data_IF_837558201396
#
_entry.id   IF_837558201396
#
_cell.length_a   1.000
_cell.length_b   1.000
_cell.length_c   1.000
_cell.angle_alpha   90.00
_cell.angle_beta   90.00
_cell.angle_gamma   90.00
#
_symmetry.space_group_name_H-M   'P 1'
#
loop_
_entity.id
_entity.type
_entity.pdbx_description
1 polymer ?
#
# COMPACT_ATOMS: atom_id res chain seq x y z
N UNK A 1 -37.74 -1.01 -53.70
CA UNK A 1 -36.13 0.22 -54.69
C UNK A 1 -35.87 1.05 -52.83
N UNK A 2 -34.95 0.32 -52.58
CA UNK A 2 -33.37 0.14 -52.45
C UNK A 2 -32.96 1.35 -51.40
N UNK A 3 -32.29 1.20 -50.47
CA UNK A 3 -30.73 0.59 -50.06
C UNK A 3 -30.48 2.45 -49.11
N UNK A 4 -30.01 2.18 -48.14
CA UNK A 4 -28.66 1.57 -47.52
C UNK A 4 -27.93 1.40 -46.31
N UNK A 5 -27.49 0.36 -45.90
CA UNK A 5 -26.62 -0.11 -44.88
C UNK A 5 -26.52 1.62 -44.67
N UNK A 6 -25.98 1.89 -43.30
CA UNK A 6 -24.38 2.37 -42.75
C UNK A 6 -24.38 2.45 -41.16
N UNK A 7 -23.91 0.69 -40.65
CA UNK A 7 -23.65 0.79 -39.16
C UNK A 7 -22.49 1.24 -38.88
N UNK A 8 -22.18 2.50 -38.20
CA UNK A 8 -21.47 3.13 -37.72
C UNK A 8 -20.90 2.27 -37.01
N UNK A 9 -19.57 1.57 -37.19
CA UNK A 9 -18.79 0.75 -36.09
C UNK A 9 -17.43 2.14 -36.26
N UNK A 10 -17.57 3.11 -35.00
CA UNK A 10 -16.36 3.85 -34.79
C UNK A 10 -15.75 2.95 -33.60
N UNK A 11 -14.74 2.21 -34.87
CA UNK A 11 -13.19 1.89 -33.44
C UNK A 11 -12.43 2.57 -33.70
N UNK A 12 -12.12 3.65 -32.64
CA UNK A 12 -11.34 4.27 -31.96
C UNK A 12 -10.04 3.61 -31.24
N UNK A 13 -8.98 4.00 -31.13
CA UNK A 13 -7.53 2.82 -31.03
C UNK A 13 -6.83 3.14 -29.48
N UNK A 14 -7.15 1.95 -28.59
CA UNK A 14 -6.03 1.66 -28.27
C UNK A 14 -5.03 2.55 -27.42
N UNK A 15 -5.91 3.20 -26.17
CA UNK A 15 -4.43 3.28 -25.16
C UNK A 15 -3.94 2.18 -24.19
N UNK A 16 -2.91 1.43 -24.80
CA UNK A 16 -2.24 0.27 -23.84
C UNK A 16 -2.02 1.62 -22.43
N UNK A 17 -2.44 1.23 -21.36
CA UNK A 17 -1.92 1.72 -19.87
C UNK A 17 -1.62 0.86 -19.23
N UNK A 18 -1.44 -0.31 -19.87
CA UNK A 18 -0.84 -1.47 -19.19
C UNK A 18 0.36 -1.78 -18.90
N UNK A 19 0.71 -1.65 -17.97
CA UNK A 19 2.33 -2.29 -17.27
C UNK A 19 2.74 -1.08 -16.24
N UNK A 20 2.35 -0.07 -16.20
CA UNK A 20 2.66 1.19 -14.91
C UNK A 20 2.61 1.00 -13.75
N UNK A 21 1.32 0.11 -13.35
CA UNK A 21 0.82 0.27 -11.86
C UNK A 21 1.37 -0.36 -10.98
N UNK A 22 2.24 -1.21 -11.05
CA UNK A 22 2.86 -1.78 -9.44
C UNK A 22 4.15 -0.77 -9.23
N UNK A 23 4.76 -0.18 -10.08
CA UNK A 23 6.30 -0.02 -9.06
C UNK A 23 5.72 1.53 -8.69
N UNK A 24 5.08 1.78 -9.48
CA UNK A 24 4.45 3.27 -8.67
C UNK A 24 3.70 3.18 -6.83
N UNK A 25 3.22 1.71 -7.48
CA UNK A 25 2.56 1.78 -5.59
C UNK A 25 3.84 1.65 -4.46
N UNK A 26 4.77 0.66 -4.78
CA UNK A 26 6.09 0.96 -3.77
C UNK A 26 6.94 2.07 -3.87
N UNK A 27 6.96 2.87 -4.98
CA UNK A 27 7.60 3.95 -4.92
C UNK A 27 7.34 5.15 -3.76
N UNK A 28 5.73 5.05 -4.12
CA UNK A 28 4.95 5.87 -3.02
C UNK A 28 5.19 5.66 -1.75
N UNK A 29 5.20 4.50 -1.24
CA UNK A 29 4.99 3.90 0.36
C UNK A 29 6.54 3.99 0.62
N UNK A 30 7.57 3.63 -0.21
CA UNK A 30 9.00 4.17 -0.05
C UNK A 30 9.05 5.14 0.53
N UNK A 31 8.77 6.07 -0.49
CA UNK A 31 8.92 8.11 -0.02
C UNK A 31 8.04 8.39 1.14
N UNK A 32 6.72 8.19 1.32
CA UNK A 32 5.94 7.98 2.54
C UNK A 32 6.50 7.59 3.70
N UNK A 33 6.79 6.12 4.04
CA UNK A 33 8.33 5.66 5.16
C UNK A 33 9.50 6.67 5.37
N UNK A 34 9.82 6.99 4.32
CA UNK A 34 11.06 7.93 4.89
C UNK A 34 10.72 9.03 5.41
N UNK A 35 10.00 9.94 4.50
CA UNK A 35 9.43 11.02 4.97
C UNK A 35 9.33 11.09 6.94
N UNK A 36 7.96 9.97 6.76
CA UNK A 36 7.47 10.01 8.06
C UNK A 36 8.96 9.56 9.15
N UNK A 37 9.47 8.85 8.80
CA UNK A 37 10.59 8.28 9.49
C UNK A 37 11.06 9.66 9.82
N UNK A 38 11.55 10.30 9.25
CA UNK A 38 12.29 11.84 9.52
C UNK A 38 11.47 12.35 10.87
N UNK A 39 10.27 12.75 10.14
CA UNK A 39 8.95 13.10 11.01
C UNK A 39 8.83 12.70 12.69
N UNK A 40 9.18 11.61 12.34
CA UNK A 40 9.05 10.44 13.96
C UNK A 40 10.21 10.71 14.57
N UNK A 41 11.85 11.39 14.50
CA UNK A 41 12.91 11.49 15.50
C UNK A 41 12.35 12.25 16.00
N UNK A 42 12.26 13.25 15.47
CA UNK A 42 11.75 14.88 16.72
C UNK A 42 10.26 14.56 17.48
N UNK A 43 9.44 13.59 16.40
CA UNK A 43 8.51 13.58 17.42
C UNK A 43 8.40 12.75 18.59
N UNK A 44 9.37 11.90 18.87
CA UNK A 44 9.40 10.28 19.68
C UNK A 44 10.58 11.37 20.65
N UNK A 45 11.69 11.78 19.88
CA UNK A 45 12.55 13.07 20.96
C UNK A 45 12.33 13.73 21.80
N UNK A 46 11.24 14.25 21.23
CA UNK A 46 10.43 15.72 22.12
C UNK A 46 9.39 15.28 23.09
N UNK A 47 8.67 13.95 23.28
CA UNK A 47 7.91 13.46 23.41
C UNK A 47 7.98 13.51 25.08
N UNK A 48 7.11 13.90 25.81
CA UNK A 48 7.16 14.14 27.27
C UNK A 48 7.12 12.53 27.70
N UNK A 49 5.86 11.95 27.49
CA UNK A 49 6.18 10.38 28.02
C UNK A 49 7.52 9.37 27.37
N UNK A 50 7.77 9.73 26.11
CA UNK A 50 9.52 9.51 26.06
C UNK A 50 10.65 9.63 26.79
N UNK A 51 10.42 10.97 27.25
CA UNK A 51 11.35 11.72 27.96
C UNK A 51 11.63 11.43 29.32
N UNK A 52 10.23 10.78 29.73
CA UNK A 52 10.16 10.44 31.12
C UNK A 52 10.24 9.30 31.37
N UNK A 53 10.67 8.14 30.03
CA UNK A 53 10.67 6.97 30.49
C UNK A 53 12.27 6.54 30.32
N UNK A 54 12.99 7.56 29.50
CA UNK A 54 14.11 7.36 29.56
C UNK A 54 15.31 8.29 30.51
N UNK A 55 14.30 8.85 31.57
CA UNK A 55 15.15 9.79 32.43
C UNK A 55 15.82 10.95 31.87
N UNK A 56 15.55 11.97 30.83
CA UNK A 56 16.03 12.83 30.30
C UNK A 56 14.75 14.03 30.43
N UNK A 57 15.50 15.27 30.43
CA UNK A 57 14.61 16.28 30.53
C UNK A 57 14.29 17.06 29.43
N UNK A 58 13.24 17.43 28.85
CA UNK A 58 12.79 18.20 27.65
C UNK A 58 13.60 19.63 27.59
N UNK A 59 14.03 20.07 26.83
CA UNK A 59 14.44 21.51 26.28
C UNK A 59 13.66 22.27 26.95
N UNK A 60 14.15 23.66 27.98
CA UNK A 60 12.72 24.32 28.19
C UNK A 60 12.81 25.67 27.60
N UNK A 61 12.72 25.34 26.25
CA UNK A 61 12.04 26.07 25.15
C UNK A 61 10.93 26.76 25.08
N UNK A 62 10.25 27.47 25.18
CA UNK A 62 8.58 27.95 24.76
C UNK A 62 7.96 27.04 23.51
N UNK A 63 7.58 26.35 23.63
CA UNK A 63 7.28 25.31 22.41
C UNK A 63 7.18 23.80 22.18
N UNK A 64 8.54 23.68 22.86
CA UNK A 64 9.02 22.64 23.37
C UNK A 64 7.99 20.93 23.16
N UNK A 65 6.60 21.59 24.32
CA UNK A 65 5.53 20.93 24.62
C UNK A 65 4.97 20.62 22.99
N UNK A 66 4.87 21.60 22.10
CA UNK A 66 4.07 21.62 21.18
C UNK A 66 4.75 21.00 20.08
N UNK A 67 5.64 20.75 19.57
CA UNK A 67 6.29 19.91 18.83
C UNK A 67 5.73 18.28 18.38
N UNK A 68 5.83 17.53 19.49
CA UNK A 68 4.95 15.75 19.09
C UNK A 68 3.65 16.09 18.69
N UNK A 69 2.69 17.03 19.46
CA UNK A 69 1.30 17.34 19.14
C UNK A 69 1.36 17.79 17.46
N UNK A 70 1.97 18.72 17.13
CA UNK A 70 1.91 19.25 15.88
C UNK A 70 2.06 18.62 14.74
N UNK A 71 3.35 17.41 14.86
CA UNK A 71 4.05 16.37 14.31
C UNK A 71 3.21 14.93 14.50
N UNK A 72 3.22 14.87 15.55
CA UNK A 72 2.09 13.82 15.30
C UNK A 72 0.86 13.80 14.14
N UNK A 73 0.40 15.08 14.70
CA UNK A 73 -0.92 15.50 14.20
C UNK A 73 -0.70 15.34 12.40
N UNK A 74 0.34 15.84 11.80
CA UNK A 74 1.12 15.57 10.59
C UNK A 74 0.95 14.22 10.43
N UNK A 75 1.81 13.79 11.37
CA UNK A 75 2.00 11.66 10.81
C UNK A 75 0.53 11.69 10.89
N UNK A 76 -0.43 11.58 11.50
CA UNK A 76 -1.97 10.97 11.94
C UNK A 76 -2.37 11.45 10.48
N UNK A 77 -2.75 12.67 9.85
CA UNK A 77 -3.62 13.06 8.80
C UNK A 77 -3.02 12.52 7.28
N UNK A 78 -1.64 13.32 7.29
CA UNK A 78 -1.00 12.08 6.33
C UNK A 78 -0.13 11.27 6.51
N UNK A 79 0.59 10.62 6.88
CA UNK A 79 1.33 9.16 6.98
C UNK A 79 0.46 8.06 7.57
N UNK A 80 -0.82 8.29 8.11
CA UNK A 80 -1.90 7.59 8.70
C UNK A 80 -2.92 7.10 7.47
N UNK A 81 -2.95 7.98 6.53
CA UNK A 81 -4.18 8.10 5.78
C UNK A 81 -4.13 6.84 4.77
N UNK A 82 -3.11 6.06 4.09
CA UNK A 82 -3.52 4.63 3.87
C UNK A 82 -4.32 3.94 4.90
N UNK A 83 -3.75 3.53 6.39
CA UNK A 83 -4.82 3.05 7.15
C UNK A 83 -6.12 3.46 7.32
N UNK A 84 -6.15 4.87 7.74
CA UNK A 84 -7.37 5.23 7.77
C UNK A 84 -8.51 5.15 6.53
N UNK A 85 -7.83 5.20 5.38
CA UNK A 85 -8.60 5.12 4.06
C UNK A 85 -9.26 3.27 4.09
N UNK A 86 -8.35 2.60 4.71
CA UNK A 86 -8.80 1.22 4.77
C UNK A 86 -9.51 0.98 5.67
N UNK A 87 -9.10 1.50 6.92
CA UNK A 87 -10.51 1.13 8.23
C UNK A 87 -11.42 1.50 7.58
N UNK A 88 -11.98 2.67 6.61
CA UNK A 88 -13.63 3.18 6.63
C UNK A 88 -14.06 1.98 5.31
N UNK A 89 -13.14 1.27 4.88
CA UNK A 89 -13.56 1.11 3.62
C UNK A 89 -13.77 -0.60 4.04
N UNK A 90 -13.21 -1.45 4.97
CA UNK A 90 -13.63 -2.34 5.63
C UNK A 90 -14.14 -2.34 6.23
N UNK A 91 -15.06 -1.19 7.16
CA UNK A 91 -16.23 -0.92 8.07
C UNK A 91 -17.35 -0.66 7.16
N UNK A 92 -17.25 0.21 6.02
CA UNK A 92 -18.35 0.17 4.73
C UNK A 92 -18.72 -1.52 4.24
N UNK A 93 -17.41 -2.18 4.09
CA UNK A 93 -17.82 -3.68 3.57
C UNK A 93 -18.36 -4.31 4.61
N UNK A 94 -18.17 -4.62 5.51
CA UNK A 94 -18.22 -5.28 6.97
C UNK A 94 -17.50 -6.44 7.00
N UNK A 95 -16.17 -6.39 6.64
CA UNK A 95 -15.22 -7.04 6.41
C UNK A 95 -14.08 -6.74 7.38
N UNK A 96 -13.90 -6.83 8.52
CA UNK A 96 -12.95 -6.52 9.45
C UNK A 96 -11.33 -6.83 8.98
N UNK A 97 -10.40 -6.08 9.16
CA UNK A 97 -9.14 -6.37 8.92
C UNK A 97 -8.36 -5.62 9.38
N UNK A 98 -6.73 -5.70 8.83
CA UNK A 98 -5.48 -5.42 9.58
C UNK A 98 -5.66 -3.78 9.34
N UNK A 99 -6.30 -3.09 8.41
CA UNK A 99 -6.14 -2.04 7.80
C UNK A 99 -7.33 -1.25 9.03
N UNK A 100 -8.24 -1.48 9.35
CA UNK A 100 -9.49 -1.38 10.33
C UNK A 100 -8.36 -1.03 12.03
N UNK A 101 -7.75 -1.88 12.16
CA UNK A 101 -7.27 -2.41 13.48
C UNK A 101 -6.20 -1.22 13.85
N UNK A 102 -5.49 -0.71 12.70
CA UNK A 102 -4.08 -0.11 12.68
C UNK A 102 -5.35 1.09 12.47
N UNK A 103 -5.63 1.02 11.73
CA UNK A 103 -6.51 2.66 11.92
C UNK A 103 -7.35 3.17 13.04
N UNK A 104 -8.23 2.11 13.98
CA UNK A 104 -7.99 2.06 15.06
C UNK A 104 -7.56 2.68 15.86
N UNK A 105 -6.27 1.24 15.99
CA UNK A 105 -4.87 2.12 17.01
C UNK A 105 -4.65 3.83 16.91
N UNK A 106 -4.35 3.89 15.73
CA UNK A 106 -3.77 5.75 15.89
C UNK A 106 -4.86 6.63 15.90
N UNK A 107 -6.40 6.14 15.99
CA UNK A 107 -7.36 7.17 16.19
C UNK A 107 -7.43 7.42 17.82
N UNK A 108 -7.35 6.25 17.78
CA UNK A 108 -7.40 6.18 19.44
C UNK A 108 -6.33 6.72 20.37
N UNK A 109 -4.55 6.20 20.21
CA UNK A 109 -3.51 7.18 20.62
C UNK A 109 -3.78 8.51 19.82
N UNK A 110 -4.14 8.91 18.80
CA UNK A 110 -4.29 10.52 18.62
C UNK A 110 -5.51 11.59 19.53
N UNK A 111 -6.58 10.92 19.64
CA UNK A 111 -7.65 11.59 20.24
C UNK A 111 -7.45 11.44 21.52
N UNK A 112 -6.64 10.12 22.26
CA UNK A 112 -6.13 10.17 23.71
C UNK A 112 -4.86 11.23 23.97
N UNK A 113 -4.17 11.39 23.11
CA UNK A 113 -2.69 12.20 23.31
C UNK A 113 -2.88 14.04 23.04
N UNK A 114 -4.27 13.95 22.10
CA UNK A 114 -5.07 15.57 21.99
C UNK A 114 -5.28 15.64 23.36
N UNK A 115 -6.20 14.61 23.94
CA UNK A 115 -6.81 15.02 25.04
C UNK A 115 -6.07 15.14 26.10
N UNK A 116 -4.79 14.67 26.59
CA UNK A 116 -3.78 14.87 27.26
C UNK A 116 -3.29 15.95 27.07
N UNK A 117 -2.79 16.52 25.92
CA UNK A 117 -2.28 17.86 25.59
C UNK A 117 -2.76 19.37 25.99
N UNK A 118 -4.15 18.83 25.70
CA UNK A 118 -5.15 19.82 26.15
C UNK A 118 -5.66 19.75 27.80
N UNK A 119 -5.05 19.28 28.46
CA UNK A 119 -5.06 18.86 29.88
C UNK A 119 -6.93 18.91 30.23
N UNK A 120 -7.15 18.16 29.47
CA UNK A 120 -8.48 17.37 29.31
C UNK A 120 -8.20 16.15 30.20
N UNK A 121 -7.68 15.53 29.49
CA UNK A 121 -7.37 14.08 30.36
C UNK A 121 -6.27 13.69 30.80
N UNK A 122 -5.14 12.88 31.91
CA UNK A 122 -4.35 12.73 32.52
C UNK A 122 -3.23 12.18 31.66
N UNK A 123 -2.36 13.30 31.99
CA UNK A 123 -1.05 13.23 30.71
C UNK A 123 -0.36 12.19 30.86
N UNK A 124 -0.45 10.94 31.65
CA UNK A 124 -0.11 9.53 31.00
C UNK A 124 -0.77 9.02 30.15
N UNK A 125 -2.04 9.70 29.04
CA UNK A 125 -2.41 9.21 28.24
C UNK A 125 -1.93 10.21 26.67
N UNK A 126 -0.69 10.28 27.05
CA UNK A 126 -0.14 11.03 26.04
C UNK A 126 0.92 9.52 25.50
N UNK A 127 0.25 9.50 23.87
CA UNK A 127 0.80 8.46 23.14
C UNK A 127 1.15 8.94 22.39
N UNK A 128 1.63 10.43 21.85
CA UNK A 128 2.62 10.97 20.45
C UNK A 128 3.53 10.10 20.02
N UNK A 129 4.64 9.40 20.74
CA UNK A 129 5.16 8.38 20.45
C UNK A 129 5.33 7.54 19.96
N UNK A 130 4.16 6.47 20.23
CA UNK A 130 3.91 5.75 20.13
C UNK A 130 2.97 5.60 19.11
N UNK A 131 2.01 6.58 18.69
CA UNK A 131 1.88 6.77 17.58
C UNK A 131 2.33 6.82 16.47
N UNK A 132 3.62 8.24 16.72
CA UNK A 132 4.76 8.01 15.54
C UNK A 132 5.40 6.79 14.96
N UNK A 133 5.69 6.36 15.91
CA UNK A 133 6.36 4.51 16.13
C UNK A 133 5.43 3.69 15.20
N UNK A 134 4.07 3.53 15.20
CA UNK A 134 3.13 2.98 14.94
C UNK A 134 2.62 3.37 13.47
N UNK A 135 2.83 4.29 12.80
CA UNK A 135 2.75 4.66 11.82
C UNK A 135 4.02 4.35 10.60
N UNK A 136 5.43 4.56 11.72
CA UNK A 136 6.53 4.01 10.73
C UNK A 136 6.91 3.09 10.40
N UNK A 137 6.51 2.01 11.52
CA UNK A 137 6.54 0.32 11.25
C UNK A 137 5.40 -0.15 10.52
N UNK A 138 4.15 0.25 10.81
CA UNK A 138 3.13 0.47 9.94
C UNK A 138 3.26 0.42 8.04
N UNK A 139 4.02 1.93 7.80
CA UNK A 139 4.79 1.93 6.41
C UNK A 139 5.42 1.23 5.65
N UNK A 140 6.32 1.01 7.16
CA UNK A 140 7.52 -0.19 6.36
C UNK A 140 7.30 -1.39 6.27
N UNK A 141 6.28 -2.22 6.84
CA UNK A 141 5.44 -3.18 6.85
C UNK A 141 5.35 -3.31 5.35
N UNK A 142 4.12 -2.49 5.37
CA UNK A 142 3.55 -2.33 3.90
C UNK A 142 3.91 -2.00 2.60
N UNK A 143 5.47 -1.50 3.11
CA UNK A 143 6.59 -1.23 1.92
C UNK A 143 7.50 -2.65 1.88
N UNK A 144 7.50 -3.57 2.71
CA UNK A 144 8.39 -4.77 2.60
C UNK A 144 7.18 -5.79 2.03
N UNK A 145 5.82 -5.68 2.56
CA UNK A 145 4.77 -6.83 1.98
C UNK A 145 4.77 -6.58 0.17
N UNK A 146 4.68 -4.81 -0.11
CA UNK A 146 4.24 -4.70 -1.52
C UNK A 146 5.62 -5.29 -2.44
N UNK A 147 6.94 -5.04 -1.69
CA UNK A 147 8.45 -5.27 -2.13
C UNK A 147 8.63 -6.85 -2.53
N UNK A 148 7.83 -8.11 -1.76
CA UNK A 148 8.35 -9.16 -1.64
C UNK A 148 7.27 -10.03 -2.68
N UNK A 149 5.90 -8.89 -2.79
CA UNK A 149 4.80 -9.68 -4.01
C UNK A 149 5.50 -8.82 -5.13
N UNK A 150 5.63 -7.89 -4.86
CA UNK A 150 5.88 -7.11 -7.22
C UNK A 150 7.67 -8.11 -7.56
N UNK A 151 8.15 -8.78 -6.70
CA UNK A 151 9.30 -9.64 -6.95
C UNK A 151 8.92 -11.36 -7.25
N UNK A 152 8.09 -11.64 -6.76
CA UNK A 152 7.45 -13.20 -6.74
C UNK A 152 7.06 -12.54 -8.87
N UNK A 153 5.96 -11.91 -8.45
CA UNK A 153 5.24 -11.74 -10.06
C UNK A 153 6.27 -11.49 -11.02
N UNK A 154 6.93 -10.52 -11.37
CA UNK A 154 8.47 -10.69 -11.98
C UNK A 154 8.58 -11.90 -12.37
N UNK A 155 8.68 -12.94 -11.28
CA UNK A 155 9.69 -14.33 -12.09
C UNK A 155 8.79 -15.30 -12.39
N UNK A 156 7.26 -15.07 -12.41
CA UNK A 156 6.27 -15.86 -12.66
C UNK A 156 5.88 -15.58 -14.47
N UNK A 157 5.97 -13.77 -14.66
CA UNK A 157 5.72 -13.68 -15.77
C UNK A 157 6.98 -14.22 -16.60
N UNK A 158 7.93 -13.92 -16.23
CA UNK A 158 9.02 -14.66 -16.89
C UNK A 158 9.39 -15.88 -17.28
N UNK A 159 8.93 -17.06 -16.46
CA UNK A 159 8.24 -18.38 -16.75
C UNK A 159 7.38 -18.08 -17.53
N UNK A 160 6.34 -17.55 -17.67
CA UNK A 160 5.39 -17.22 -18.60
C UNK A 160 5.54 -16.97 -20.49
N UNK A 161 5.98 -15.63 -19.96
CA UNK A 161 7.38 -15.53 -21.42
C UNK A 161 8.26 -17.08 -21.54
N UNK A 162 8.41 -17.97 -20.79
CA UNK A 162 9.25 -19.01 -21.81
C UNK A 162 8.27 -19.93 -22.10
N UNK A 163 7.09 -19.86 -21.70
CA UNK A 163 6.03 -21.16 -22.38
C UNK A 163 6.06 -20.55 -23.76
N UNK A 164 6.28 -21.49 -25.04
CA UNK A 164 6.21 -21.34 -26.60
C UNK A 164 4.64 -21.26 -26.74
N UNK A 165 4.19 -20.03 -27.45
CA UNK A 165 2.88 -19.82 -27.63
C UNK A 165 2.36 -21.21 -29.28
N UNK A 166 3.55 -21.69 -29.79
CA UNK A 166 3.54 -22.23 -31.13
C UNK A 166 4.20 -23.57 -30.63
N UNK A 167 3.50 -24.90 -31.16
CA UNK A 167 4.20 -26.30 -30.98
C UNK A 167 4.43 -26.94 -32.44
N UNK A 168 5.48 -27.51 -33.10
CA UNK A 168 5.69 -28.11 -34.49
C UNK A 168 4.69 -29.29 -34.13
N UNK A 169 3.87 -29.92 -34.90
CA UNK A 169 3.55 -31.04 -34.41
C UNK A 169 3.74 -31.95 -35.95
N UNK A 170 4.54 -33.16 -36.25
CA UNK A 170 4.94 -34.22 -37.38
C UNK A 170 4.09 -35.31 -37.09
N UNK A 171 3.17 -35.46 -38.30
CA UNK A 171 2.15 -36.33 -38.41
C UNK A 171 2.61 -36.86 -39.87
N UNK A 172 3.37 -38.21 -39.76
CA UNK A 172 3.41 -38.72 -41.54
C UNK A 172 4.62 -38.01 -42.68
N UNK A 173 5.34 -37.65 -41.90
CA UNK A 173 6.58 -36.96 -42.49
C UNK A 173 5.82 -35.50 -42.96
N UNK A 174 4.85 -34.60 -42.55
CA UNK A 174 4.29 -33.68 -42.95
C UNK A 174 4.33 -32.93 -41.42
N UNK A 175 4.98 -31.44 -41.08
CA UNK A 175 4.84 -30.77 -40.34
C UNK A 175 3.75 -29.44 -40.17
N UNK A 176 3.00 -29.64 -39.04
CA UNK A 176 1.85 -28.75 -38.89
C UNK A 176 2.48 -28.03 -37.81
N UNK A 177 1.90 -26.74 -37.88
CA UNK A 177 2.65 -25.60 -36.66
C UNK A 177 0.75 -25.30 -35.88
N UNK A 178 0.74 -25.71 -34.60
CA UNK A 178 -0.10 -25.87 -34.22
C UNK A 178 -0.38 -24.27 -32.59
N UNK A 179 -1.15 -23.84 -32.60
CA UNK A 179 -1.47 -22.68 -31.65
C UNK A 179 -1.13 -23.39 -30.10
N UNK A 180 -0.68 -23.08 -28.88
CA UNK A 180 -0.89 -24.44 -27.83
C UNK A 180 -1.60 -23.93 -26.70
N UNK A 181 -3.13 -24.19 -27.12
CA UNK A 181 -3.92 -23.98 -26.33
C UNK A 181 -5.23 -25.27 -26.50
N UNK A 182 -5.42 -26.04 -27.46
CA UNK A 182 -6.48 -26.74 -27.82
C UNK A 182 -6.04 -28.03 -28.81
N UNK A 183 -5.63 -28.23 -30.03
CA UNK A 183 -5.21 -29.04 -30.63
C UNK A 183 -4.24 -29.89 -30.60
N UNK A 184 -3.37 -30.39 -29.35
CA UNK A 184 -3.02 -31.24 -29.16
C UNK A 184 -3.44 -32.59 -28.83
N UNK A 185 -4.55 -32.92 -28.22
CA UNK A 185 -4.61 -33.88 -27.30
C UNK A 185 -5.85 -34.67 -28.01
N UNK A 186 -6.50 -34.44 -29.31
CA UNK A 186 -7.51 -35.05 -29.75
C UNK A 186 -6.91 -35.97 -30.93
N UNK A 187 -6.28 -36.29 -31.00
CA UNK A 187 -5.83 -36.93 -32.42
C UNK A 187 -5.38 -38.70 -32.43
N UNK A 188 -5.21 -38.98 -30.95
CA UNK A 188 -4.88 -40.85 -30.79
C UNK A 188 -5.54 -41.40 -30.78
N UNK A 189 -6.37 -40.97 -31.41
CA UNK A 189 -7.74 -42.18 -31.58
C UNK A 189 -8.41 -42.86 -32.72
N UNK A 190 -7.72 -42.89 -33.79
CA UNK A 190 -8.15 -43.57 -34.78
C UNK A 190 -7.44 -44.48 -35.60
#
# INVERSE_FOLDING_TARGET
MTTTDHVMHEHEHTGHAGHAGHGDHVAQFRRLFWVMAALAVPTVALSPMFAMLLGYDLPGFPGARWISPVLGTVMYVWGGRPFLTGAVSEIRSRAPGMMLLIGLAITVAFLASWGASLAVLHHQLDFWWELALLIVIMLLGHWIEMRSLAQTTSALDSLAALLPDEAERVEGGRRLRARGDRDAVGASGR
#
